data_IF_912573649655
#
_entry.id   IF_912573649655
#
_cell.length_a   1.000
_cell.length_b   1.000
_cell.length_c   1.000
_cell.angle_alpha   90.00
_cell.angle_beta   90.00
_cell.angle_gamma   90.00
#
_symmetry.space_group_name_H-M   'P 1'
#
loop_
_entity.id
_entity.type
_entity.pdbx_description
1 polymer ?
#
# COMPACT_ATOMS: atom_id res chain seq x y z
N UNK A 1 -13.19 -23.65 59.88
CA UNK A 1 -13.29 -23.33 58.29
C UNK A 1 -12.11 -23.74 57.64
N UNK A 2 -11.69 -24.54 57.36
CA UNK A 2 -9.90 -24.70 56.52
C UNK A 2 -10.24 -26.02 55.57
N UNK A 3 -10.99 -26.51 55.64
CA UNK A 3 -11.19 -27.16 54.31
C UNK A 3 -11.91 -27.25 52.99
N UNK A 4 -13.27 -26.32 53.21
CA UNK A 4 -13.46 -26.03 51.82
C UNK A 4 -12.78 -24.84 50.99
N UNK A 5 -11.96 -24.32 51.29
CA UNK A 5 -11.08 -23.30 50.96
C UNK A 5 -9.88 -24.22 50.05
N UNK A 6 -9.06 -25.48 50.34
CA UNK A 6 -8.36 -25.91 49.84
C UNK A 6 -8.81 -26.65 48.48
N UNK A 7 -10.66 -27.17 48.68
CA UNK A 7 -10.95 -28.09 47.28
C UNK A 7 -11.40 -26.83 46.57
N UNK A 8 -11.80 -25.61 46.28
CA UNK A 8 -11.64 -24.60 45.62
C UNK A 8 -10.38 -24.20 44.82
N UNK A 9 -9.49 -24.02 45.60
CA UNK A 9 -7.88 -23.97 44.53
C UNK A 9 -7.92 -25.16 44.26
N UNK A 10 -7.90 -26.15 44.47
CA UNK A 10 -7.63 -27.56 43.97
C UNK A 10 -8.50 -27.31 42.19
N UNK A 11 -9.49 -27.44 42.00
CA UNK A 11 -10.64 -26.87 40.67
C UNK A 11 -9.81 -26.30 40.49
N UNK A 12 -9.53 -25.03 40.52
CA UNK A 12 -9.25 -24.19 40.07
C UNK A 12 -8.19 -24.30 38.91
N UNK A 13 -6.79 -25.04 39.76
CA UNK A 13 -5.95 -25.41 39.18
C UNK A 13 -5.81 -26.40 38.13
N UNK A 14 -7.13 -27.75 38.37
CA UNK A 14 -7.60 -28.79 37.74
C UNK A 14 -7.87 -27.93 36.36
N UNK A 15 -8.88 -26.77 36.34
CA UNK A 15 -9.39 -26.69 35.45
C UNK A 15 -8.34 -25.76 34.39
N UNK A 16 -7.66 -25.18 34.92
CA UNK A 16 -5.94 -24.54 34.86
C UNK A 16 -5.54 -25.36 34.07
N UNK A 17 -4.96 -26.10 34.60
CA UNK A 17 -4.22 -27.53 33.83
C UNK A 17 -4.87 -28.27 32.82
N UNK A 18 -6.58 -28.38 32.36
CA UNK A 18 -7.01 -28.59 31.41
C UNK A 18 -6.55 -28.11 30.56
N UNK A 19 -7.52 -26.33 30.85
CA UNK A 19 -7.21 -25.61 29.44
C UNK A 19 -5.49 -25.15 28.72
N UNK A 20 -4.89 -25.63 29.75
CA UNK A 20 -3.72 -25.82 28.97
C UNK A 20 -3.51 -26.97 28.32
N UNK A 21 -3.85 -28.24 28.81
CA UNK A 21 -3.07 -29.30 27.73
C UNK A 21 -4.67 -29.28 26.20
N UNK A 22 -6.02 -28.22 26.43
CA UNK A 22 -6.80 -28.08 24.96
C UNK A 22 -5.90 -27.14 24.46
N UNK A 23 -5.06 -26.48 24.93
CA UNK A 23 -4.81 -25.22 24.06
C UNK A 23 -3.15 -25.68 23.72
N UNK A 24 -2.23 -26.60 24.20
CA UNK A 24 -1.68 -27.85 23.50
C UNK A 24 -1.98 -28.51 22.50
N UNK A 25 -2.82 -29.15 23.04
CA UNK A 25 -3.52 -30.30 21.70
C UNK A 25 -4.10 -29.30 20.55
N UNK A 26 -4.45 -28.12 20.72
CA UNK A 26 -4.62 -27.17 19.41
C UNK A 26 -3.56 -26.68 18.64
N UNK A 27 -2.18 -26.55 19.08
CA UNK A 27 -0.71 -26.25 18.70
C UNK A 27 -0.25 -27.40 17.99
N UNK A 28 -0.40 -28.32 18.34
CA UNK A 28 -0.28 -29.55 18.11
C UNK A 28 -0.59 -29.99 16.59
N UNK A 29 -1.88 -29.82 16.44
CA UNK A 29 -2.90 -30.38 15.41
C UNK A 29 -2.47 -28.96 14.34
N UNK A 30 -2.35 -27.98 14.40
CA UNK A 30 -2.14 -26.83 14.00
C UNK A 30 -0.44 -26.75 13.00
N UNK A 31 0.37 -27.28 13.97
CA UNK A 31 2.02 -27.78 13.15
C UNK A 31 1.81 -28.89 12.51
N UNK A 32 1.07 -29.45 13.17
CA UNK A 32 0.82 -30.96 12.00
C UNK A 32 0.47 -30.63 10.43
N UNK A 33 -0.65 -29.70 10.56
CA UNK A 33 -1.02 -29.40 9.01
C UNK A 33 0.24 -28.61 7.93
N UNK A 34 1.36 -27.92 8.86
CA UNK A 34 2.21 -27.03 8.26
C UNK A 34 3.18 -27.75 7.74
N UNK A 35 3.42 -29.62 7.99
CA UNK A 35 4.98 -29.87 7.68
C UNK A 35 4.98 -31.12 6.70
N UNK A 36 3.91 -31.24 5.47
CA UNK A 36 3.62 -31.86 4.61
C UNK A 36 4.43 -31.67 3.53
N UNK A 37 5.39 -32.29 3.11
CA UNK A 37 6.32 -32.11 2.22
C UNK A 37 5.89 -32.18 0.85
N UNK A 38 5.86 -31.89 -0.58
CA UNK A 38 5.06 -31.93 -1.88
C UNK A 38 6.14 -33.17 -2.52
N UNK A 39 5.18 -34.55 -3.04
CA UNK A 39 6.13 -35.32 -3.56
C UNK A 39 6.90 -35.06 -4.82
N UNK A 40 7.96 -35.52 -5.30
CA UNK A 40 9.03 -34.88 -6.27
C UNK A 40 8.91 -35.71 -7.70
N UNK A 41 9.12 -35.00 -8.50
CA UNK A 41 7.97 -35.27 -9.90
C UNK A 41 8.61 -36.49 -10.52
N UNK A 42 7.46 -37.69 -10.65
CA UNK A 42 7.75 -38.86 -11.78
C UNK A 42 7.87 -38.59 -12.77
N UNK A 43 8.82 -38.23 -13.51
CA UNK A 43 9.11 -38.92 -14.97
C UNK A 43 8.25 -39.68 -15.76
N UNK A 44 7.43 -38.97 -16.41
CA UNK A 44 6.32 -39.88 -17.16
C UNK A 44 7.14 -39.97 -18.71
N UNK A 45 7.69 -40.92 -19.72
CA UNK A 45 7.74 -41.21 -20.58
C UNK A 45 6.76 -40.86 -22.05
N UNK A 46 6.70 -40.90 -23.12
CA UNK A 46 6.15 -40.54 -24.45
C UNK A 46 5.48 -41.92 -24.87
N UNK A 47 4.82 -42.70 -24.90
CA UNK A 47 4.47 -44.14 -25.62
C UNK A 47 3.11 -43.75 -26.21
N UNK A 48 2.89 -43.01 -27.45
CA UNK A 48 1.59 -43.58 -28.73
C UNK A 48 1.69 -45.10 -28.96
N UNK A 49 0.59 -45.41 -28.56
CA UNK A 49 0.44 -45.93 -29.87
C UNK A 49 -1.57 -45.81 -30.12
N UNK A 50 -2.15 -45.64 -31.38
CA UNK A 50 -3.24 -45.76 -32.36
C UNK A 50 -4.76 -45.79 -32.32
N UNK A 51 -5.30 -45.28 -33.37
CA UNK A 51 -6.57 -45.47 -34.02
C UNK A 51 -7.79 -46.60 -33.29
N UNK A 52 -8.91 -45.77 -33.77
CA UNK A 52 -10.02 -46.06 -33.77
C UNK A 52 -11.01 -46.43 -32.88
N UNK A 53 -12.14 -45.77 -32.45
CA UNK A 53 -13.98 -46.32 -32.79
C UNK A 53 -14.91 -44.78 -32.85
N UNK A 54 -15.63 -44.83 -33.53
CA UNK A 54 -16.51 -43.87 -34.13
C UNK A 54 -17.37 -44.12 -33.02
N UNK A 55 -18.07 -43.53 -32.45
CA UNK A 55 -19.94 -43.47 -32.13
C UNK A 55 -20.19 -41.86 -31.92
N UNK A 56 -21.41 -41.83 -32.50
CA UNK A 56 -22.41 -40.43 -32.89
C UNK A 56 -22.87 -39.88 -31.62
N UNK A 57 -22.58 -38.50 -31.93
CA UNK A 57 -23.57 -37.53 -30.76
C UNK A 57 -24.41 -36.78 -31.20
N UNK A 58 -25.90 -36.96 -30.75
CA UNK A 58 -26.92 -36.32 -30.77
C UNK A 58 -26.92 -35.11 -29.79
N UNK A 59 -27.86 -34.27 -30.45
CA UNK A 59 -27.89 -32.78 -29.72
C UNK A 59 -29.12 -32.75 -28.98
N UNK A 60 -29.27 -32.90 -27.84
CA UNK A 60 -30.71 -32.54 -27.01
C UNK A 60 -30.27 -30.85 -26.21
N UNK A 61 -30.57 -30.25 -27.03
CA UNK A 61 -31.73 -28.91 -27.05
C UNK A 61 -31.67 -28.26 -24.90
N UNK A 62 -31.02 -27.31 -25.05
CA UNK A 62 -31.26 -26.64 -24.05
C UNK A 62 -31.65 -25.18 -24.28
N UNK A 63 -33.00 -24.77 -24.52
CA UNK A 63 -33.33 -23.38 -24.86
C UNK A 63 -33.96 -23.06 -23.53
N UNK A 64 -34.05 -22.22 -23.02
CA UNK A 64 -34.56 -21.51 -22.13
C UNK A 64 -33.70 -20.67 -21.25
N UNK A 65 -32.92 -19.57 -21.63
CA UNK A 65 -32.32 -18.38 -20.59
C UNK A 65 -33.07 -17.22 -20.78
N UNK A 66 -34.21 -16.78 -19.87
CA UNK A 66 -34.55 -15.36 -19.87
C UNK A 66 -33.70 -14.35 -20.43
N UNK A 67 -34.45 -13.62 -20.95
CA UNK A 67 -33.96 -11.82 -21.44
C UNK A 67 -33.76 -11.19 -19.56
N UNK A 68 -32.56 -11.06 -19.75
CA UNK A 68 -32.84 -10.03 -18.35
C UNK A 68 -32.95 -8.54 -19.22
N UNK A 69 -33.52 -7.94 -18.47
CA UNK A 69 -33.76 -6.31 -18.72
C UNK A 69 -32.62 -5.45 -19.10
N UNK A 70 -32.61 -4.59 -20.37
CA UNK A 70 -31.29 -3.81 -20.79
C UNK A 70 -31.35 -2.63 -20.35
N UNK A 71 -31.18 -2.09 -18.82
CA UNK A 71 -31.24 -1.15 -18.37
C UNK A 71 -30.81 -0.73 -16.89
N UNK A 72 -29.88 -0.87 -16.75
CA UNK A 72 -28.54 -1.07 -15.68
C UNK A 72 -27.59 -0.06 -16.39
N UNK A 73 -27.00 0.56 -15.87
CA UNK A 73 -25.30 1.12 -17.11
C UNK A 73 -24.70 0.38 -16.21
N UNK A 74 -23.92 -0.48 -17.13
CA UNK A 74 -22.49 -1.67 -17.27
C UNK A 74 -21.49 -0.46 -16.53
N UNK A 75 -21.16 -0.50 -14.85
CA UNK A 75 -19.97 -0.20 -14.42
C UNK A 75 -18.57 -0.95 -14.87
N UNK A 76 -18.53 -0.93 -15.69
CA UNK A 76 -17.28 -2.12 -16.03
C UNK A 76 -16.04 -2.42 -14.82
N UNK A 77 -15.82 -3.55 -14.49
CA UNK A 77 -14.90 -3.51 -13.44
C UNK A 77 -13.28 -2.85 -14.32
N UNK A 78 -13.33 -2.13 -13.67
CA UNK A 78 -12.27 -0.49 -13.94
C UNK A 78 -11.32 -1.04 -14.45
N UNK A 79 -10.54 -1.43 -15.51
CA UNK A 79 -9.25 -1.42 -15.93
C UNK A 79 -8.75 -0.37 -15.71
N UNK A 80 -8.49 0.62 -14.55
CA UNK A 80 -7.94 1.92 -14.30
C UNK A 80 -6.55 2.29 -14.22
N UNK A 81 -5.32 1.59 -13.85
CA UNK A 81 -3.78 1.40 -14.01
C UNK A 81 -4.18 1.05 -14.88
N UNK A 82 -3.68 0.31 -16.27
CA UNK A 82 -3.64 -0.46 -17.75
C UNK A 82 -3.75 1.20 -18.40
N UNK A 83 -2.87 1.53 -18.36
CA UNK A 83 -2.50 3.05 -19.53
C UNK A 83 -1.98 3.06 -21.29
N UNK A 84 -2.36 1.17 -21.58
CA UNK A 84 -2.33 1.15 -22.75
C UNK A 84 -4.04 0.71 -23.31
N UNK A 85 -4.90 0.90 -22.54
CA UNK A 85 -6.19 0.65 -22.93
C UNK A 85 -6.93 2.39 -23.41
N UNK A 86 -7.78 2.06 -24.43
CA UNK A 86 -8.07 3.84 -25.23
C UNK A 86 -9.47 4.31 -24.38
N UNK A 87 -8.69 4.51 -22.83
CA UNK A 87 -9.57 4.84 -22.14
C UNK A 87 -8.52 6.43 -21.77
N UNK A 88 -9.17 7.79 -21.78
CA UNK A 88 -8.49 8.99 -21.32
C UNK A 88 -7.55 8.82 -20.09
N UNK A 89 -6.50 8.80 -19.61
CA UNK A 89 -6.03 8.72 -18.39
C UNK A 89 -5.85 9.79 -17.95
N UNK A 90 -6.27 11.15 -18.16
CA UNK A 90 -6.61 12.31 -17.42
C UNK A 90 -8.19 12.58 -17.48
N UNK A 91 -8.93 11.62 -17.78
CA UNK A 91 -10.36 11.54 -17.48
C UNK A 91 -10.48 11.76 -15.70
N UNK A 92 -11.11 12.92 -15.14
CA UNK A 92 -11.45 13.10 -13.46
C UNK A 92 -12.49 11.94 -12.85
N UNK A 93 -12.62 11.07 -13.96
CA UNK A 93 -13.51 10.27 -13.38
C UNK A 93 -12.24 8.38 -12.99
N UNK A 94 -11.48 8.25 -14.14
CA UNK A 94 -10.58 7.46 -13.96
C UNK A 94 -9.66 8.30 -12.72
N UNK A 95 -9.18 9.42 -13.08
CA UNK A 95 -8.19 9.89 -11.21
C UNK A 95 -8.64 9.87 -10.01
N UNK A 96 -9.91 10.23 -9.97
CA UNK A 96 -10.77 10.24 -8.78
C UNK A 96 -10.94 8.70 -8.36
N UNK A 97 -11.13 7.52 -9.19
CA UNK A 97 -10.96 6.32 -8.98
C UNK A 97 -9.80 5.94 -8.36
N UNK A 98 -8.82 5.90 -9.61
CA UNK A 98 -7.34 5.66 -9.19
C UNK A 98 -7.30 6.02 -7.88
N UNK A 99 -7.15 7.26 -7.27
CA UNK A 99 -7.19 7.63 -5.92
C UNK A 99 -7.91 7.37 -4.96
N UNK A 100 -9.08 6.45 -4.90
CA UNK A 100 -9.96 6.44 -4.19
C UNK A 100 -9.37 4.50 -4.12
N UNK A 101 -8.99 3.97 -4.55
CA UNK A 101 -8.56 2.56 -4.13
C UNK A 101 -6.92 3.02 -4.12
N UNK A 102 -6.12 4.19 -4.50
CA UNK A 102 -4.68 4.09 -3.31
C UNK A 102 -4.85 4.34 -2.37
N UNK A 103 -6.08 4.93 -1.40
CA UNK A 103 -6.35 5.46 -0.26
C UNK A 103 -7.02 4.36 0.62
N UNK A 104 -7.41 2.98 -0.40
CA UNK A 104 -7.67 1.45 0.59
C UNK A 104 -6.27 0.87 0.71
N UNK A 105 -5.55 0.93 -0.85
CA UNK A 105 -4.30 0.16 -0.18
C UNK A 105 -3.21 1.02 0.46
N UNK A 106 -3.63 2.08 0.59
CA UNK A 106 -2.38 2.76 2.02
C UNK A 106 -2.82 2.14 3.02
N UNK A 107 -4.52 2.17 3.22
CA UNK A 107 -5.17 1.85 4.60
C UNK A 107 -4.56 0.07 5.29
N UNK A 108 -4.69 -0.61 4.19
CA UNK A 108 -4.59 -1.46 4.33
C UNK A 108 -2.89 -1.96 4.59
N UNK A 109 -2.09 -1.54 3.93
CA UNK A 109 -0.48 -1.57 4.27
C UNK A 109 -0.46 -1.42 5.72
N UNK A 110 -0.90 0.13 5.96
CA UNK A 110 -0.54 0.70 7.30
C UNK A 110 -1.42 -0.58 8.59
N UNK A 111 -2.10 -0.66 8.22
CA UNK A 111 -2.94 -1.97 9.01
C UNK A 111 -2.14 -3.29 9.47
N UNK A 112 -1.76 -3.36 7.75
CA UNK A 112 -0.55 -4.79 8.18
C UNK A 112 0.95 -4.46 9.43
N UNK A 113 1.10 -2.75 8.95
CA UNK A 113 2.07 -2.56 9.11
C UNK A 113 1.98 -2.25 10.78
N UNK A 114 1.27 -2.17 11.10
CA UNK A 114 0.34 -2.05 12.87
C UNK A 114 1.11 -2.90 13.61
N UNK A 115 0.52 -4.66 12.83
CA UNK A 115 0.95 -5.71 13.63
C UNK A 115 2.34 -5.70 14.16
N UNK A 116 3.45 -5.45 13.47
CA UNK A 116 4.80 -5.61 14.10
C UNK A 116 5.12 -4.44 14.92
N UNK A 117 5.97 -4.33 15.98
CA UNK A 117 6.86 -3.69 16.93
C UNK A 117 7.48 -2.27 15.98
N UNK A 118 7.80 -1.22 16.70
CA UNK A 118 8.38 -0.48 15.86
C UNK A 118 10.04 -0.78 15.15
N UNK A 119 10.25 -1.98 15.36
CA UNK A 119 11.77 -2.49 15.06
C UNK A 119 12.48 -1.27 14.41
N UNK A 120 13.38 -0.55 15.72
CA UNK A 120 14.08 0.57 15.14
C UNK A 120 15.12 0.74 14.00
N UNK A 121 15.81 -0.41 14.70
CA UNK A 121 17.09 -0.79 13.91
C UNK A 121 16.64 -0.83 12.27
N UNK A 122 15.53 -1.29 11.77
CA UNK A 122 15.09 -1.10 10.18
C UNK A 122 15.40 0.28 9.86
N UNK A 123 15.22 1.31 10.74
CA UNK A 123 15.71 2.52 10.36
C UNK A 123 16.72 3.54 10.05
N UNK A 124 17.63 2.91 11.28
CA UNK A 124 18.74 3.18 11.61
C UNK A 124 19.86 2.63 10.74
N UNK A 125 21.16 3.90 10.26
CA UNK A 125 21.92 3.46 9.26
C UNK A 125 23.07 2.65 10.34
N UNK A 126 23.84 1.44 9.30
CA UNK A 126 24.91 0.55 10.05
C UNK A 126 24.17 -0.41 11.21
N UNK A 127 23.33 -0.52 11.44
CA UNK A 127 22.86 -1.09 12.78
C UNK A 127 23.01 -3.09 12.34
N UNK A 128 22.87 -3.17 11.70
CA UNK A 128 23.01 -4.70 10.57
C UNK A 128 24.64 -4.85 10.29
N UNK A 129 25.52 -6.10 10.61
CA UNK A 129 26.94 -6.51 10.42
C UNK A 129 26.70 -6.47 9.16
N UNK A 130 25.50 -7.59 8.92
CA UNK A 130 25.60 -8.52 7.30
C UNK A 130 25.51 -7.64 6.42
N UNK A 131 25.21 -6.21 6.75
CA UNK A 131 24.78 -5.37 5.64
C UNK A 131 26.00 -4.50 5.65
N UNK A 132 26.99 -4.45 6.96
CA UNK A 132 28.52 -3.89 6.46
C UNK A 132 29.21 -4.80 5.85
N UNK A 133 29.15 -6.13 6.12
CA UNK A 133 30.07 -7.02 5.54
C UNK A 133 29.67 -7.07 3.41
N UNK A 134 28.33 -6.09 3.48
CA UNK A 134 27.95 -6.22 2.06
C UNK A 134 28.50 -5.14 1.80
N UNK A 135 29.39 -4.13 2.13
CA UNK A 135 29.66 -2.66 1.76
C UNK A 135 28.19 -2.11 1.39
N UNK A 136 27.32 -2.31 2.80
CA UNK A 136 25.89 -1.19 3.11
C UNK A 136 26.38 -0.64 3.79
N UNK A 137 26.06 1.01 3.43
CA UNK A 137 25.73 2.07 4.45
C UNK A 137 24.86 2.51 4.93
N UNK A 138 23.69 1.86 4.14
CA UNK A 138 22.37 2.71 4.68
C UNK A 138 21.82 1.87 5.53
N UNK A 139 20.68 2.02 5.80
CA UNK A 139 19.55 1.42 6.64
C UNK A 139 19.16 0.29 6.24
N UNK A 140 19.03 -0.87 7.12
CA UNK A 140 17.70 -2.03 6.70
C UNK A 140 16.30 -1.92 5.39
N UNK A 141 16.30 -0.70 5.80
CA UNK A 141 14.72 -0.25 5.00
C UNK A 141 15.47 0.31 3.25
N UNK A 142 16.58 1.17 3.54
CA UNK A 142 17.12 1.43 2.11
C UNK A 142 17.49 1.11 1.36
N UNK A 143 18.38 -0.62 2.17
CA UNK A 143 18.55 -2.20 1.70
C UNK A 143 17.70 -2.47 0.64
N UNK A 144 16.67 -3.10 0.97
CA UNK A 144 14.99 -3.76 1.07
C UNK A 144 14.80 -2.52 -0.32
N UNK A 145 14.76 -1.59 -0.17
CA UNK A 145 14.05 -0.69 -1.25
C UNK A 145 14.97 -0.93 -2.57
N UNK A 146 16.55 -1.08 -2.24
CA UNK A 146 17.35 -0.66 -3.15
C UNK A 146 17.07 -2.04 -3.95
N UNK A 147 17.28 -3.50 -3.13
CA UNK A 147 17.20 -4.25 -4.23
C UNK A 147 15.51 -5.30 -4.65
N UNK A 148 14.39 -4.45 -3.98
CA UNK A 148 13.01 -4.20 -4.31
C UNK A 148 13.12 -3.35 -5.98
N UNK A 149 13.25 -2.87 -5.82
CA UNK A 149 13.30 -1.56 -7.29
C UNK A 149 14.11 -1.91 -7.91
N UNK A 150 15.81 -2.04 -7.61
CA UNK A 150 16.36 -3.10 -8.87
C UNK A 150 15.80 -4.12 -9.71
N UNK A 151 14.75 -4.91 -8.85
CA UNK A 151 14.22 -6.26 -9.60
C UNK A 151 13.12 -5.37 -10.37
N UNK A 152 12.43 -4.77 -9.94
CA UNK A 152 11.30 -3.70 -10.80
C UNK A 152 11.26 -2.77 -11.67
N UNK A 153 13.24 -2.62 -11.68
CA UNK A 153 13.58 -1.62 -12.62
C UNK A 153 13.64 -2.51 -13.95
N UNK A 154 14.23 -3.96 -13.41
CA UNK A 154 14.93 -4.64 -14.80
C UNK A 154 13.16 -5.40 -15.54
N UNK A 155 11.93 -5.35 -14.70
CA UNK A 155 10.77 -5.64 -15.42
C UNK A 155 10.33 -3.75 -15.76
N UNK A 156 10.70 -3.21 -15.91
CA UNK A 156 10.57 -1.53 -16.35
C UNK A 156 9.47 -0.91 -15.80
N UNK A 157 8.92 -1.26 -14.45
CA UNK A 157 7.88 -0.77 -13.75
C UNK A 157 8.28 1.14 -13.31
N UNK A 158 9.56 1.45 -13.56
CA UNK A 158 9.75 2.61 -13.11
C UNK A 158 9.77 3.25 -14.72
N UNK A 159 9.63 2.59 -15.69
CA UNK A 159 9.01 3.23 -17.14
C UNK A 159 7.74 3.90 -17.39
N UNK A 160 6.97 3.85 -16.39
CA UNK A 160 5.82 3.62 -16.26
C UNK A 160 5.35 5.36 -15.65
N UNK A 161 4.69 6.56 -16.21
CA UNK A 161 4.45 7.67 -15.88
C UNK A 161 3.88 7.83 -14.03
N UNK A 162 3.50 7.26 -13.80
CA UNK A 162 2.85 6.99 -12.23
C UNK A 162 4.05 6.41 -11.46
N UNK A 163 4.71 5.82 -11.33
CA UNK A 163 5.93 5.23 -10.80
C UNK A 163 7.33 5.67 -10.51
N UNK A 164 7.62 6.10 -9.21
CA UNK A 164 8.78 6.56 -9.08
C UNK A 164 9.36 6.10 -8.08
N UNK A 165 10.82 5.84 -8.00
CA UNK A 165 11.83 5.13 -7.11
C UNK A 165 11.89 5.58 -5.79
N UNK A 166 12.41 5.26 -4.74
CA UNK A 166 12.97 6.06 -3.67
C UNK A 166 14.90 6.02 -4.22
N UNK A 167 15.21 4.77 -4.59
CA UNK A 167 16.89 4.91 -5.15
C UNK A 167 17.00 5.51 -5.95
N UNK A 168 17.95 6.49 -6.42
CA UNK A 168 18.24 7.36 -8.08
C UNK A 168 18.39 6.54 -8.68
N UNK A 169 17.87 7.25 -9.81
CA UNK A 169 17.35 6.06 -11.33
C UNK A 169 19.47 6.23 -11.30
N UNK A 170 19.89 6.58 -11.70
CA UNK A 170 20.88 6.23 -11.85
C UNK A 170 21.83 5.26 -11.43
N UNK A 171 21.22 4.51 -10.20
CA UNK A 171 21.87 3.09 -9.56
C UNK A 171 20.90 2.37 -10.36
N UNK A 172 19.97 2.36 -10.62
CA UNK A 172 18.90 1.58 -10.74
C UNK A 172 19.64 0.82 -12.70
N UNK A 173 19.67 -0.44 -12.63
CA UNK A 173 19.45 -1.31 -13.68
C UNK A 173 18.66 -0.88 -14.43
N UNK A 174 19.03 -1.16 -15.85
CA UNK A 174 18.24 -0.88 -17.35
C UNK A 174 17.22 -1.42 -17.32
N UNK A 175 16.35 -1.80 -18.10
CA UNK A 175 15.40 -2.56 -18.34
C UNK A 175 15.39 -4.11 -19.30
N UNK A 176 14.83 -5.10 -18.64
CA UNK A 176 15.41 -6.43 -19.71
C UNK A 176 14.64 -6.57 -20.68
N UNK A 177 12.98 -5.71 -20.69
CA UNK A 177 12.28 -6.41 -21.75
C UNK A 177 12.43 -4.88 -22.39
N UNK A 178 11.13 -4.68 -23.71
CA UNK A 178 11.61 -3.99 -24.51
C UNK A 178 10.88 -2.38 -24.18
N UNK A 179 11.11 -1.04 -24.11
CA UNK A 179 10.01 0.06 -23.47
C UNK A 179 8.86 0.12 -24.14
N UNK A 180 8.01 0.44 -23.19
CA UNK A 180 6.31 0.16 -23.60
C UNK A 180 6.24 1.70 -24.46
N UNK A 181 5.75 2.10 -25.49
CA UNK A 181 5.06 3.22 -25.97
C UNK A 181 3.94 3.73 -25.24
N UNK A 182 3.88 4.45 -24.30
CA UNK A 182 3.20 5.32 -23.28
C UNK A 182 2.83 6.37 -24.05
N UNK A 183 1.79 6.54 -24.50
CA UNK A 183 0.93 7.90 -24.67
C UNK A 183 1.13 8.88 -24.23
N UNK A 184 1.86 10.13 -24.66
CA UNK A 184 2.60 11.57 -23.64
C UNK A 184 1.37 11.79 -22.91
N UNK A 185 1.52 11.41 -21.32
CA UNK A 185 0.21 12.02 -21.10
C UNK A 185 0.75 13.10 -20.18
N UNK A 186 1.45 13.23 -19.47
CA UNK A 186 2.65 14.21 -18.52
C UNK A 186 3.55 14.84 -19.70
N UNK A 187 3.36 16.44 -18.96
CA UNK A 187 4.22 17.28 -19.71
C UNK A 187 6.16 16.09 -19.16
N UNK A 188 7.18 16.81 -20.27
CA UNK A 188 8.35 16.22 -19.43
C UNK A 188 8.42 16.81 -17.79
N UNK A 189 8.92 15.87 -16.81
CA UNK A 189 9.34 16.80 -15.56
C UNK A 189 10.12 15.91 -14.81
N UNK A 190 10.86 16.31 -13.70
CA UNK A 190 12.17 15.33 -12.73
C UNK A 190 11.94 15.47 -11.54
N UNK A 191 10.74 15.98 -11.26
CA UNK A 191 9.90 16.13 -10.14
C UNK A 191 9.22 14.63 -9.25
N UNK A 192 10.40 14.51 -7.93
CA UNK A 192 10.08 13.09 -7.31
C UNK A 192 10.75 13.77 -5.70
N UNK A 193 9.39 13.33 -4.98
CA UNK A 193 9.10 14.15 -3.66
C UNK A 193 9.30 12.85 -2.64
N UNK A 194 10.02 11.62 -2.97
CA UNK A 194 10.02 10.46 -2.22
C UNK A 194 11.01 10.47 -0.92
N UNK A 195 11.96 11.36 -0.78
CA UNK A 195 13.17 11.94 -0.13
C UNK A 195 11.49 12.28 1.44
N UNK A 196 10.73 12.97 0.96
CA UNK A 196 10.35 13.98 1.50
C UNK A 196 9.36 12.61 2.85
N UNK A 197 8.91 11.99 1.41
CA UNK A 197 7.80 10.60 2.18
C UNK A 197 8.56 9.45 2.50
N UNK A 198 9.51 9.05 2.53
CA UNK A 198 10.06 8.26 3.67
C UNK A 198 10.34 8.97 4.97
N UNK A 199 10.79 10.28 4.88
CA UNK A 199 11.06 10.91 5.95
C UNK A 199 10.19 10.86 7.08
N UNK A 200 8.80 11.61 6.60
CA UNK A 200 7.55 11.99 7.57
C UNK A 200 7.12 10.11 8.03
N UNK A 201 7.50 9.28 7.01
CA UNK A 201 6.74 8.10 6.70
C UNK A 201 7.31 7.29 8.11
N UNK A 202 8.94 7.27 8.34
CA UNK A 202 9.72 6.60 9.14
C UNK A 202 9.39 7.28 10.60
N UNK A 203 9.45 8.76 10.25
CA UNK A 203 9.67 9.85 11.76
C UNK A 203 8.72 9.67 12.18
N UNK A 204 7.27 9.98 11.97
CA UNK A 204 5.85 10.67 12.47
C UNK A 204 4.96 9.20 12.17
N UNK A 205 5.01 8.82 11.21
CA UNK A 205 4.01 7.46 11.18
C UNK A 205 4.32 6.55 11.82
N UNK A 206 5.27 5.59 11.07
CA UNK A 206 5.78 4.57 11.96
C UNK A 206 5.37 4.25 13.15
N UNK A 207 6.45 5.66 14.09
CA UNK A 207 5.94 5.09 15.66
C UNK A 207 4.69 4.99 15.83
N UNK A 208 3.56 5.99 15.52
CA UNK A 208 2.85 6.06 16.51
C UNK A 208 1.20 4.69 16.13
N UNK A 209 2.04 4.47 14.63
CA UNK A 209 1.04 3.14 13.98
C UNK A 209 1.35 1.59 14.99
N UNK A 210 2.44 1.86 15.27
CA UNK A 210 3.21 0.57 16.04
C UNK A 210 2.85 0.54 16.95
N UNK A 211 2.85 1.84 17.84
CA UNK A 211 2.62 2.27 19.18
C UNK A 211 1.84 1.28 20.19
N UNK A 212 0.89 0.17 19.61
CA UNK A 212 -0.22 -0.58 20.07
C UNK A 212 0.73 -2.02 20.06
N UNK A 213 1.55 -2.63 19.21
CA UNK A 213 1.98 -4.07 19.03
C UNK A 213 3.14 -3.74 19.35
N UNK A 214 4.14 -2.40 20.20
CA UNK A 214 5.22 -2.04 20.65
C UNK A 214 4.81 -2.12 22.14
N UNK A 215 3.73 -1.64 22.77
CA UNK A 215 3.80 -1.88 23.65
C UNK A 215 2.66 -2.92 24.76
N UNK A 216 2.23 -3.63 23.85
CA UNK A 216 1.94 -4.83 23.87
C UNK A 216 3.25 -6.16 23.98
N UNK A 217 4.01 -5.91 23.52
CA UNK A 217 5.69 -6.55 23.41
C UNK A 217 6.20 -6.25 24.83
N UNK A 218 6.14 -5.03 24.93
CA UNK A 218 6.75 -4.21 26.18
C UNK A 218 6.07 -5.07 27.30
N UNK A 219 5.04 -4.89 27.51
CA UNK A 219 3.72 -5.69 28.77
C UNK A 219 4.35 -7.00 28.45
N UNK A 220 4.70 -7.59 27.48
CA UNK A 220 4.94 -8.95 27.48
C UNK A 220 6.05 -9.77 28.32
N UNK A 221 7.42 -8.45 27.85
CA UNK A 221 8.85 -9.04 28.05
C UNK A 221 9.23 -8.74 29.74
N UNK A 222 8.70 -7.79 29.98
CA UNK A 222 8.23 -7.11 31.24
C UNK A 222 7.93 -8.35 32.04
N UNK A 223 7.04 -8.87 32.12
CA UNK A 223 6.83 -10.15 32.83
C UNK A 223 7.53 -11.18 32.82
N UNK A 224 8.39 -10.89 32.00
CA UNK A 224 10.23 -12.16 31.88
C UNK A 224 11.08 -11.46 32.41
N UNK A 225 11.05 -10.44 32.92
CA UNK A 225 12.86 -9.77 33.83
C UNK A 225 13.05 -9.40 32.22
N UNK A 226 13.27 -7.52 32.83
CA UNK A 226 14.04 -6.87 31.13
C UNK A 226 15.19 -6.78 31.73
N UNK A 227 15.91 -7.13 30.04
CA UNK A 227 17.43 -7.66 30.47
C UNK A 227 18.49 -6.71 29.36
N UNK A 228 17.59 -5.36 28.91
CA UNK A 228 18.27 -4.80 28.29
C UNK A 228 17.31 -3.53 27.64
N UNK A 229 17.75 -2.29 26.83
CA UNK A 229 16.74 -0.81 26.20
C UNK A 229 16.13 -1.43 25.20
N UNK A 230 16.84 -3.11 24.01
CA UNK A 230 16.26 -3.24 22.98
C UNK A 230 15.09 -4.52 23.23
N UNK A 231 15.20 -4.48 23.75
CA UNK A 231 13.72 -5.65 24.30
C UNK A 231 12.63 -4.69 24.45
N UNK A 232 12.43 -3.40 24.37
CA UNK A 232 11.14 -2.55 24.65
C UNK A 232 10.07 -2.51 23.35
N UNK A 233 10.72 -2.60 22.20
CA UNK A 233 10.19 -1.93 20.44
C UNK A 233 10.71 -3.05 19.83
N UNK A 234 11.39 -3.82 20.19
CA UNK A 234 11.43 -5.17 18.95
C UNK A 234 11.56 -6.53 19.40
N UNK A 235 10.54 -6.92 18.24
CA UNK A 235 9.82 -7.86 17.81
C UNK A 235 10.70 -8.98 17.07
N UNK A 236 12.19 -8.80 16.34
CA UNK A 236 12.73 -9.20 15.57
C UNK A 236 12.15 -9.38 14.19
N UNK A 237 10.82 -9.42 13.62
CA UNK A 237 10.22 -9.45 12.35
C UNK A 237 10.82 -8.23 11.91
N UNK A 238 11.76 -8.36 11.06
CA UNK A 238 12.73 -7.30 10.21
C UNK A 238 12.04 -7.25 9.22
N UNK A 239 12.21 -8.48 8.31
CA UNK A 239 12.00 -9.20 6.90
C UNK A 239 10.45 -8.52 6.99
N UNK A 240 9.61 -8.97 7.72
CA UNK A 240 8.01 -9.09 7.47
C UNK A 240 8.14 -7.16 7.07
N UNK A 241 8.35 -6.59 8.33
CA UNK A 241 7.92 -5.03 8.62
C UNK A 241 8.54 -4.35 7.77
N UNK A 242 9.71 -4.60 7.41
CA UNK A 242 10.37 -3.88 5.95
C UNK A 242 10.04 -4.04 4.62
N UNK A 243 9.17 -5.55 4.35
CA UNK A 243 8.52 -5.82 3.39
C UNK A 243 6.92 -4.70 3.36
N UNK A 244 6.43 -4.72 4.25
CA UNK A 244 5.29 -4.11 4.30
C UNK A 244 5.74 -2.62 4.33
N UNK A 245 6.87 -2.32 5.11
CA UNK A 245 7.07 -0.49 4.47
C UNK A 245 7.48 -0.07 3.20
N UNK A 246 7.73 -1.17 2.61
CA UNK A 246 8.20 -1.06 1.26
C UNK A 246 6.65 -0.33 0.48
N UNK A 247 5.73 -1.77 1.15
CA UNK A 247 3.91 -1.66 0.04
C UNK A 247 3.54 -0.53 0.53
N UNK A 248 3.51 0.22 1.85
CA UNK A 248 3.16 1.81 2.29
C UNK A 248 3.69 2.70 1.34
N UNK A 249 5.67 2.96 1.14
CA UNK A 249 6.01 3.89 0.68
C UNK A 249 5.75 3.96 -0.94
N UNK A 250 5.84 2.35 -1.38
CA UNK A 250 5.02 2.68 -3.10
C UNK A 250 3.52 3.44 -3.17
N UNK A 251 3.00 2.80 -2.11
CA UNK A 251 1.58 3.42 -2.34
C UNK A 251 1.34 4.85 -2.09
N UNK A 252 2.07 5.12 -0.76
CA UNK A 252 1.91 6.72 -0.53
C UNK A 252 2.59 7.78 -1.58
N UNK A 253 3.67 7.05 -2.37
CA UNK A 253 4.61 7.67 -3.75
C UNK A 253 3.80 7.47 -4.61
N UNK A 254 3.09 6.64 -5.01
CA UNK A 254 2.09 6.77 -6.38
C UNK A 254 0.80 7.75 -6.03
N UNK A 255 0.46 7.97 -4.65
CA UNK A 255 -0.38 8.92 -4.42
C UNK A 255 -0.44 10.07 -4.44
N UNK A 256 0.83 10.51 -3.97
CA UNK A 256 1.71 11.60 -3.71
C UNK A 256 1.33 11.98 -5.27
N UNK A 257 2.45 11.61 -6.11
CA UNK A 257 2.81 11.95 -7.51
C UNK A 257 1.85 11.79 -8.29
N UNK A 258 0.64 10.92 -7.95
CA UNK A 258 -0.37 11.06 -8.90
C UNK A 258 -1.15 12.61 -9.30
N UNK A 259 -0.36 13.81 -8.34
CA UNK A 259 -1.08 14.76 -8.42
C UNK A 259 -0.29 15.31 -9.31
N UNK A 260 0.60 14.73 -10.65
CA UNK A 260 1.03 15.60 -11.64
C UNK A 260 -0.03 15.00 -12.97
N UNK A 261 -0.94 14.05 -12.36
CA UNK A 261 -2.27 14.04 -13.57
C UNK A 261 -3.32 14.55 -13.07
N UNK A 262 -3.59 15.09 -12.01
CA UNK A 262 -4.27 16.14 -11.75
C UNK A 262 -4.11 16.98 -12.06
N UNK A 263 -3.03 17.86 -11.67
CA UNK A 263 -2.45 19.15 -12.40
C UNK A 263 -2.57 19.20 -13.94
N UNK A 264 -2.14 18.28 -14.30
CA UNK A 264 -2.16 17.78 -15.98
C UNK A 264 -3.75 18.29 -16.21
N UNK A 265 -4.29 17.10 -16.07
CA UNK A 265 -6.08 16.96 -15.95
C UNK A 265 -6.90 18.82 -15.61
N UNK A 266 -6.62 19.78 -14.63
CA UNK A 266 -6.95 21.10 -14.36
C UNK A 266 -6.31 21.46 -15.48
N UNK A 267 -4.93 21.88 -16.17
CA UNK A 267 -4.29 22.73 -16.57
C UNK A 267 -4.99 22.36 -18.29
N UNK A 268 -4.87 21.06 -18.54
CA UNK A 268 -6.15 21.03 -20.05
C UNK A 268 -7.22 21.49 -20.06
N UNK A 269 -8.00 21.32 -18.94
CA UNK A 269 -9.31 21.42 -19.11
C UNK A 269 -9.74 23.25 -19.20
N UNK A 270 -8.70 24.15 -18.28
CA UNK A 270 -8.98 25.73 -18.42
C UNK A 270 -7.16 26.16 -18.06
N UNK A 271 -6.45 25.97 -19.48
CA UNK A 271 -5.07 26.40 -19.34
C UNK A 271 -4.83 28.28 -19.36
N UNK A 272 -5.97 28.86 -20.32
CA UNK A 272 -5.46 30.26 -19.55
C UNK A 272 -5.86 30.85 -17.89
N UNK A 273 -6.33 30.08 -17.45
CA UNK A 273 -6.14 30.37 -16.43
C UNK A 273 -4.88 30.36 -15.16
N UNK A 274 -3.93 29.07 -15.56
CA UNK A 274 -2.85 28.80 -15.46
C UNK A 274 -1.43 29.64 -15.78
N UNK A 275 -1.67 29.64 -17.52
CA UNK A 275 -0.83 29.94 -17.84
C UNK A 275 0.08 31.41 -17.50
N UNK A 276 -0.70 32.95 -17.06
CA UNK A 276 -0.06 33.58 -16.42
C UNK A 276 0.51 33.68 -15.16
N UNK A 277 0.11 32.42 -14.40
CA UNK A 277 1.02 32.62 -13.13
C UNK A 277 1.91 31.67 -12.82
N UNK A 278 2.38 30.37 -14.48
CA UNK A 278 3.49 29.96 -14.74
C UNK A 278 4.22 30.75 -15.91
N UNK A 279 4.13 31.64 -16.48
CA UNK A 279 5.22 32.89 -17.12
C UNK A 279 5.70 33.56 -16.07
N UNK A 280 4.99 33.82 -15.25
CA UNK A 280 5.66 34.96 -14.35
C UNK A 280 4.87 34.07 -13.16
N UNK A 281 5.70 33.39 -12.34
CA UNK A 281 5.65 32.64 -11.54
C UNK A 281 5.24 32.63 -10.13
N UNK A 282 4.07 32.48 -10.25
CA UNK A 282 2.85 33.07 -9.03
C UNK A 282 2.67 31.40 -8.34
N UNK A 283 3.50 30.45 -7.66
CA UNK A 283 2.57 29.40 -6.67
C UNK A 283 1.62 29.50 -5.68
N UNK A 284 1.37 30.55 -5.37
CA UNK A 284 0.58 30.82 -4.08
C UNK A 284 -0.61 31.01 -5.17
N UNK A 285 -0.82 31.57 -6.13
CA UNK A 285 -2.03 31.60 -7.28
C UNK A 285 -2.21 30.13 -7.82
N UNK A 286 -1.43 29.54 -8.46
CA UNK A 286 -1.51 28.37 -8.48
C UNK A 286 -2.14 27.36 -7.73
N UNK A 287 -1.53 26.92 -6.39
CA UNK A 287 -2.08 27.05 -5.45
C UNK A 287 -3.61 26.97 -5.16
N UNK A 288 -3.97 28.31 -5.17
CA UNK A 288 -5.46 28.45 -4.56
C UNK A 288 -6.22 28.22 -6.11
N UNK A 289 -5.76 27.96 -7.12
CA UNK A 289 -6.71 27.12 -8.37
C UNK A 289 -7.01 25.92 -8.29
N UNK A 290 -5.79 25.17 -8.21
CA UNK A 290 -5.97 23.68 -7.81
C UNK A 290 -7.04 23.30 -6.56
N UNK A 291 -6.77 24.25 -5.06
CA UNK A 291 -7.23 23.98 -3.97
C UNK A 291 -8.80 24.18 -4.14
N UNK A 292 -9.58 23.24 -3.09
CA UNK A 292 -10.92 22.83 -3.15
C UNK A 292 -10.98 22.17 -1.42
N UNK A 293 -11.34 23.08 -0.87
CA UNK A 293 -11.49 22.58 0.83
C UNK A 293 -12.47 21.72 0.91
N UNK A 294 -13.42 22.02 0.29
CA UNK A 294 -14.67 20.83 0.53
C UNK A 294 -14.80 19.46 -0.11
N UNK A 295 -13.54 19.13 -1.07
CA UNK A 295 -12.94 17.93 -1.31
C UNK A 295 -12.02 17.21 -0.61
N UNK A 296 -11.03 18.47 0.26
CA UNK A 296 -10.14 17.71 0.91
C UNK A 296 -10.91 17.35 2.50
N UNK A 297 -11.74 18.24 2.94
CA UNK A 297 -12.21 17.82 3.83
C UNK A 297 -13.58 16.52 3.51
N UNK A 298 -14.16 16.20 2.39
CA UNK A 298 -15.00 14.83 1.98
C UNK A 298 -13.91 13.93 2.07
N UNK A 299 -12.58 13.75 1.88
CA UNK A 299 -11.25 12.86 1.55
C UNK A 299 -10.99 12.84 3.11
N UNK A 300 -10.89 13.73 3.71
CA UNK A 300 -10.97 13.03 5.39
C UNK A 300 -11.76 12.41 6.03
N UNK A 301 -12.78 12.83 6.04
CA UNK A 301 -13.99 11.75 6.61
C UNK A 301 -14.30 10.85 5.74
N UNK A 302 -13.72 10.69 4.76
CA UNK A 302 -14.04 9.15 3.87
C UNK A 302 -12.63 8.04 4.23
N UNK A 303 -11.66 8.84 4.66
CA UNK A 303 -10.41 7.70 5.06
C UNK A 303 -10.84 7.38 6.19
N UNK A 304 -10.94 8.04 7.36
CA UNK A 304 -11.05 7.86 8.47
C UNK A 304 -12.47 7.12 9.04
N UNK A 305 -13.81 7.17 8.25
CA UNK A 305 -14.71 6.32 7.90
C UNK A 305 -14.12 4.79 7.95
N UNK A 306 -12.91 4.90 6.46
CA UNK A 306 -12.90 3.82 5.58
C UNK A 306 -12.02 2.89 7.17
N UNK A 307 -11.12 3.83 7.70
CA UNK A 307 -10.22 3.41 8.94
C UNK A 307 -10.47 2.54 10.13
N UNK A 308 -11.98 3.12 10.57
CA UNK A 308 -12.85 2.41 11.02
C UNK A 308 -13.43 1.56 10.71
N UNK A 309 -13.91 1.13 9.70
CA UNK A 309 -14.23 0.24 9.19
C UNK A 309 -13.23 -0.84 8.83
N UNK A 310 -12.17 -0.48 8.26
CA UNK A 310 -10.57 -1.54 8.11
C UNK A 310 -10.24 -2.22 9.53
N UNK A 311 -10.12 -1.38 10.70
CA UNK A 311 -9.28 -1.88 12.01
C UNK A 311 -9.98 -2.62 12.53
N UNK A 312 -11.21 -2.58 12.38
CA UNK A 312 -12.23 -3.56 13.22
C UNK A 312 -11.49 -4.94 13.24
N UNK A 313 -11.39 -5.64 14.38
CA UNK A 313 -11.50 -6.96 14.72
C UNK A 313 -12.77 -7.86 14.46
N UNK A 314 -13.04 -8.85 13.74
CA UNK A 314 -14.16 -10.01 13.39
C UNK A 314 -13.73 -10.93 14.44
N UNK A 315 -15.34 -11.48 14.84
CA UNK A 315 -14.74 -13.16 15.43
C UNK A 315 -14.84 -14.21 14.26
N UNK A 316 -14.31 -15.39 14.22
CA UNK A 316 -14.36 -16.76 13.31
C UNK A 316 -16.25 -16.23 12.43
N UNK A 317 -17.45 -16.22 12.75
CA UNK A 317 -18.39 -15.42 12.41
C UNK A 317 -18.69 -14.29 11.73
N UNK A 318 -17.88 -13.63 11.61
CA UNK A 318 -17.81 -12.32 10.79
C UNK A 318 -18.12 -11.35 11.99
N UNK A 319 -18.40 -11.41 13.07
CA UNK A 319 -19.05 -9.85 13.93
C UNK A 319 -17.85 -9.37 14.56
N UNK A 320 -18.18 -8.22 14.43
CA UNK A 320 -17.50 -7.29 15.38
C UNK A 320 -16.94 -7.64 16.83
N UNK A 321 -15.58 -8.26 17.22
CA UNK A 321 -15.39 -8.43 18.41
C UNK A 321 -15.48 -6.79 19.92
N UNK A 322 -16.60 -6.69 20.28
CA UNK A 322 -17.25 -5.65 21.24
C UNK A 322 -16.57 -4.89 22.79
N UNK A 323 -15.80 -5.89 22.80
CA UNK A 323 -14.91 -5.85 24.09
C UNK A 323 -13.32 -6.55 24.21
N UNK A 324 -12.40 -6.20 23.04
CA UNK A 324 -10.86 -6.32 23.48
C UNK A 324 -10.57 -5.38 25.09
N UNK A 325 -10.43 -5.80 26.00
CA UNK A 325 -10.39 -5.00 27.21
C UNK A 325 -9.07 -4.87 27.13
N UNK A 326 -8.50 -4.72 26.71
CA UNK A 326 -6.83 -3.78 26.12
C UNK A 326 -6.74 -2.73 25.62
N UNK A 327 -5.17 -2.62 25.63
CA UNK A 327 -5.01 -1.24 24.72
C UNK A 327 -5.29 -0.78 23.25
N UNK A 328 -6.16 -0.64 22.88
CA UNK A 328 -6.37 -0.07 21.43
C UNK A 328 -7.87 -1.11 20.87
N UNK A 329 -8.90 -0.23 20.88
CA UNK A 329 -10.27 -1.00 20.43
C UNK A 329 -10.11 -1.32 19.11
N UNK A 330 -9.23 -1.32 18.26
CA UNK A 330 -9.08 -1.34 16.87
C UNK A 330 -7.74 -1.91 16.39
N UNK A 331 -7.18 -2.54 15.17
CA UNK A 331 -6.09 -2.51 14.57
C UNK A 331 -4.64 -1.71 14.30
N UNK A 332 -5.41 -0.29 14.62
CA UNK A 332 -4.38 1.01 14.65
C UNK A 332 -4.86 2.14 14.65
N UNK A 333 -4.49 3.16 14.88
CA UNK A 333 -4.51 4.79 15.00
C UNK A 333 -5.40 4.89 14.40
N UNK A 334 -6.60 4.98 14.33
CA UNK A 334 -7.38 5.65 13.62
C UNK A 334 -7.04 7.13 12.93
N UNK A 335 -7.54 8.00 14.43
CA UNK A 335 -6.63 9.24 13.93
C UNK A 335 -5.29 9.41 13.25
N UNK A 336 -4.43 8.95 13.71
CA UNK A 336 -3.04 8.70 12.87
C UNK A 336 -3.20 8.93 11.72
N UNK A 337 -4.20 7.51 11.31
CA UNK A 337 -4.15 7.72 9.39
C UNK A 337 -4.75 8.64 8.73
N UNK A 338 -5.65 9.49 9.41
CA UNK A 338 -6.48 10.67 9.21
C UNK A 338 -5.32 11.98 9.62
N UNK A 339 -4.59 12.02 10.01
CA UNK A 339 -3.89 12.77 10.35
C UNK A 339 -2.44 13.24 9.39
N UNK A 340 -1.76 11.54 8.94
CA UNK A 340 -1.24 11.30 8.06
C UNK A 340 -1.72 12.06 6.36
N UNK A 341 -3.26 11.53 6.67
CA UNK A 341 -3.15 12.34 5.03
C UNK A 341 -3.76 14.05 5.20
N UNK A 342 -3.79 14.83 6.20
CA UNK A 342 -4.10 15.58 6.55
C UNK A 342 -2.86 16.64 6.39
N UNK A 343 -1.96 15.99 7.18
CA UNK A 343 -0.67 17.27 7.46
C UNK A 343 0.53 16.53 6.70
N UNK A 344 0.32 15.29 5.76
CA UNK A 344 1.34 14.82 4.87
C UNK A 344 1.14 14.61 3.37
N UNK A 345 0.14 13.71 3.31
CA UNK A 345 0.41 13.39 2.09
C UNK A 345 -0.78 14.63 1.44
N UNK A 346 -2.16 14.94 1.32
CA UNK A 346 -2.73 16.13 0.88
C UNK A 346 -1.80 17.43 0.86
N UNK A 347 -0.91 17.82 1.54
CA UNK A 347 0.33 18.90 1.70
C UNK A 347 1.05 18.62 0.29
N UNK A 348 1.48 17.34 0.43
CA UNK A 348 2.92 17.35 -0.40
C UNK A 348 2.59 16.85 -1.73
N UNK A 349 0.99 16.35 -1.79
CA UNK A 349 0.97 16.37 -3.35
C UNK A 349 0.16 17.52 -3.80
N UNK A 350 -0.08 18.41 -3.02
CA UNK A 350 -0.45 19.91 -3.32
C UNK A 350 0.55 20.41 -3.64
N UNK A 351 1.98 20.35 -3.44
CA UNK A 351 3.42 20.65 -3.58
C UNK A 351 3.67 20.35 -5.14
N UNK A 352 3.72 18.88 -5.06
CA UNK A 352 3.72 18.18 -6.53
C UNK A 352 2.72 18.60 -7.62
N UNK A 353 1.68 19.21 -7.23
CA UNK A 353 0.76 19.89 -8.52
C UNK A 353 1.30 21.07 -8.79
N UNK A 354 1.80 21.73 -7.84
CA UNK A 354 2.21 23.66 -8.15
C UNK A 354 3.59 23.43 -8.77
N UNK A 355 4.37 22.24 -8.31
CA UNK A 355 5.68 22.15 -8.74
C UNK A 355 5.88 21.05 -10.41
N UNK A 356 4.59 20.99 -10.48
CA UNK A 356 4.71 20.51 -12.16
C UNK A 356 3.70 21.28 -13.28
N UNK A 357 3.20 22.22 -12.55
CA UNK A 357 2.53 23.45 -13.15
C UNK A 357 3.42 24.40 -13.62
N UNK A 358 4.45 24.64 -12.75
CA UNK A 358 5.49 25.49 -12.72
C UNK A 358 6.07 25.35 -13.95
N UNK A 359 6.27 24.18 -14.05
CA UNK A 359 7.15 23.71 -15.16
C UNK A 359 6.52 23.24 -17.04
N UNK A 360 5.14 22.96 -16.89
CA UNK A 360 4.43 23.08 -17.37
C UNK A 360 4.37 23.61 -19.34
N UNK A 361 5.20 24.59 -19.25
CA UNK A 361 5.68 25.97 -20.13
C UNK A 361 6.91 25.56 -20.77
N UNK A 362 8.03 24.47 -20.10
CA UNK A 362 9.06 24.28 -20.33
C UNK A 362 9.36 23.70 -21.45
N UNK A 363 10.29 24.62 -22.61
CA UNK A 363 10.13 23.66 -23.66
C UNK A 363 9.24 24.15 -25.16
N UNK A 364 8.19 24.71 -24.50
CA UNK A 364 6.79 25.43 -25.69
C UNK A 364 7.60 26.17 -26.48
N UNK A 365 7.19 26.37 -27.62
CA UNK A 365 7.24 27.77 -28.34
C UNK A 365 6.22 28.80 -28.18
N UNK A 366 6.27 29.83 -28.78
CA UNK A 366 5.47 31.41 -28.43
C UNK A 366 4.04 30.62 -28.75
N UNK A 367 3.75 30.49 -29.78
CA UNK A 367 2.87 29.71 -31.10
C UNK A 367 2.35 29.24 -29.86
N UNK A 368 2.76 27.85 -30.05
CA UNK A 368 2.04 26.76 -28.95
C UNK A 368 1.20 27.34 -27.53
N UNK A 369 2.01 27.96 -26.82
CA UNK A 369 1.41 28.99 -25.76
C UNK A 369 0.10 29.49 -26.00
N UNK A 370 0.28 30.20 -27.35
CA UNK A 370 -0.80 30.95 -27.92
C UNK A 370 -1.94 30.55 -28.22
N UNK A 371 -1.35 29.19 -28.64
CA UNK A 371 -2.44 28.11 -29.15
C UNK A 371 -3.16 27.71 -27.42
N UNK A 372 -2.90 27.57 -26.56
CA UNK A 372 -2.89 26.41 -25.40
C UNK A 372 -4.00 28.10 -24.81
N UNK A 373 -3.72 28.88 -24.85
CA UNK A 373 -4.20 30.29 -23.73
C UNK A 373 -5.64 30.01 -25.25
N UNK A 374 -5.84 29.70 -26.20
CA UNK A 374 -7.00 29.80 -27.16
C UNK A 374 -7.98 28.69 -26.75
N UNK A 375 -6.87 27.60 -26.48
CA UNK A 375 -8.71 26.18 -25.94
C UNK A 375 -8.99 26.96 -24.54
N UNK A 376 -10.33 26.39 -24.96
CA UNK A 376 -11.49 26.54 -24.04
C UNK A 376 -12.04 25.23 -23.50
#
# INVERSE_FOLDING_TARGET
>A
MTSQNSDEIRALLNDQAVRNRESGIVISTIIQGFTSHPPSPATFAIKRPSADLHTSLTPLHFSHIRQVDSSLPRTMPSTQSNYMLPVDPLSLSRIRSNLIRLEDTIIFSLIERAQFALNPRIYERNCFDELKDMEWKGSWLEWFLKETEAFHAKARRYTSPDEYPFTSESELPTPVLPALKYPQILHPNKINVNASIMTFYTRAIVPRITRRATQELAMLKRGAGIVGDDEYEDDGNYGSAATVDVEVLQAISKRVHYGKFVSESKFRAHPADFIPHILNPNPQELLKLITKPEVEATLLDRVQRKTTIYAQELNPGGEPIKNSMGVGKWKIDVECVRDLYENWIIPLTKEVEVEYLLRRLEGLSQDEIDELMKSH
#
